data_IF_510179811457
#
_entry.id   IF_510179811457
#
_cell.length_a   1.000
_cell.length_b   1.000
_cell.length_c   1.000
_cell.angle_alpha   90.00
_cell.angle_beta   90.00
_cell.angle_gamma   90.00
#
_symmetry.space_group_name_H-M   'P 1'
#
loop_
_entity.id
_entity.type
_entity.pdbx_description
1 polymer ?
#
# COMPACT_ATOMS: atom_id res chain seq x y z
N UNK A 1 10.42 0.16 -2.91
CA UNK A 1 10.37 0.53 -1.37
C UNK A 1 10.57 -0.46 -0.87
N UNK A 2 12.08 -0.76 -0.90
CA UNK A 2 13.34 -1.17 -0.42
C UNK A 2 13.07 -1.87 1.32
N UNK A 3 12.77 -0.71 1.93
CA UNK A 3 11.85 -1.10 3.60
C UNK A 3 11.13 -1.99 3.73
N UNK A 4 9.74 -1.45 2.96
CA UNK A 4 8.36 -1.99 2.92
C UNK A 4 8.79 -3.21 2.40
N UNK A 5 9.09 -3.82 1.32
CA UNK A 5 9.40 -5.13 1.37
C UNK A 5 9.94 -5.79 2.19
N UNK A 6 11.77 -5.55 2.88
CA UNK A 6 12.61 -5.80 3.63
C UNK A 6 11.52 -6.07 4.74
N UNK A 7 10.58 -5.37 5.49
CA UNK A 7 9.70 -5.34 6.90
C UNK A 7 8.99 -6.16 6.57
N UNK A 8 7.78 -6.76 5.26
CA UNK A 8 6.80 -7.59 4.80
C UNK A 8 7.60 -9.02 4.71
N UNK A 9 9.10 -9.22 4.28
CA UNK A 9 9.72 -10.46 4.11
C UNK A 9 9.49 -11.41 5.15
N UNK A 10 8.68 -12.59 5.53
CA UNK A 10 8.45 -13.66 6.39
C UNK A 10 7.75 -13.45 7.52
N UNK A 11 6.68 -12.21 7.58
CA UNK A 11 6.06 -11.93 8.08
C UNK A 11 4.18 -12.11 7.50
N UNK A 12 3.20 -12.47 8.44
CA UNK A 12 2.12 -12.13 8.69
C UNK A 12 1.71 -11.22 7.59
N UNK A 13 0.94 -10.72 6.86
CA UNK A 13 0.27 -9.75 6.44
C UNK A 13 -1.15 -9.46 6.63
N UNK A 14 -1.37 -8.85 7.93
CA UNK A 14 -2.37 -8.35 8.68
C UNK A 14 -2.58 -6.72 8.18
N UNK A 15 -3.39 -6.05 8.54
CA UNK A 15 -3.61 -5.09 8.81
C UNK A 15 -2.85 -3.48 9.50
N UNK A 16 -2.50 -4.08 10.46
CA UNK A 16 -1.40 -3.32 11.14
C UNK A 16 -0.09 -3.34 9.92
N UNK A 17 0.58 -4.98 9.47
CA UNK A 17 1.64 -4.61 9.20
C UNK A 17 1.52 -3.89 7.82
N UNK A 18 -0.07 -3.84 7.34
CA UNK A 18 -0.02 -3.45 5.51
C UNK A 18 0.08 -2.09 5.99
N UNK A 19 -0.35 -1.37 7.42
CA UNK A 19 -0.25 0.32 7.72
C UNK A 19 1.16 0.53 7.69
N UNK A 20 1.39 -0.09 8.48
CA UNK A 20 3.35 0.05 8.68
C UNK A 20 3.86 0.29 7.42
N UNK A 21 4.13 -0.55 6.65
CA UNK A 21 4.48 -1.00 5.11
C UNK A 21 4.15 -0.22 4.31
N UNK A 22 3.38 0.43 4.54
CA UNK A 22 2.63 1.80 3.65
C UNK A 22 3.26 3.14 3.84
N UNK A 23 3.03 3.01 5.62
CA UNK A 23 4.31 4.20 5.96
C UNK A 23 6.05 4.56 5.82
N UNK A 24 6.18 2.87 5.66
CA UNK A 24 7.84 2.85 5.20
C UNK A 24 8.00 3.14 3.65
N UNK A 25 7.00 2.46 2.90
CA UNK A 25 6.93 3.07 1.47
C UNK A 25 6.67 4.46 1.05
N UNK A 26 6.12 5.28 1.94
CA UNK A 26 6.11 6.84 1.67
C UNK A 26 7.21 7.73 2.45
N UNK A 27 8.35 6.57 2.97
CA UNK A 27 9.59 7.03 3.23
C UNK A 27 10.83 7.23 1.71
N UNK A 28 10.18 6.26 1.39
CA UNK A 28 11.37 6.19 0.01
C UNK A 28 10.26 6.96 -1.39
N UNK A 29 9.66 7.74 -1.07
CA UNK A 29 8.88 8.66 -2.17
C UNK A 29 8.96 9.66 -2.19
N UNK A 30 9.38 10.66 -3.01
CA UNK A 30 9.42 12.66 -2.78
C UNK A 30 8.01 12.82 -3.97
N UNK A 31 6.98 12.80 -3.74
CA UNK A 31 5.71 13.49 -5.28
C UNK A 31 5.83 14.96 -5.55
N UNK A 32 6.18 15.73 -6.46
CA UNK A 32 5.68 16.56 -6.72
C UNK A 32 4.55 17.37 -6.23
N UNK A 33 4.21 18.30 -6.42
CA UNK A 33 2.97 19.07 -6.30
C UNK A 33 2.27 19.90 -8.05
N UNK A 34 1.12 19.41 -8.32
CA UNK A 34 0.82 20.22 -9.80
C UNK A 34 -0.80 20.51 -9.66
N UNK A 35 -1.34 20.41 -10.88
CA UNK A 35 -2.82 20.63 -11.13
C UNK A 35 -4.03 19.55 -10.99
N UNK A 36 -3.11 18.64 -11.09
CA UNK A 36 -3.85 17.18 -11.21
C UNK A 36 -4.13 17.18 -9.13
N UNK A 37 -2.81 17.08 -8.34
CA UNK A 37 -2.92 16.90 -6.99
C UNK A 37 -1.66 17.93 -6.17
N UNK A 38 -1.87 17.71 -5.05
CA UNK A 38 -0.92 18.36 -4.11
C UNK A 38 -0.09 17.45 -3.71
N UNK A 39 1.03 17.52 -3.06
CA UNK A 39 2.17 16.64 -2.21
C UNK A 39 1.74 15.84 -1.07
N UNK A 40 0.65 16.54 -0.70
CA UNK A 40 -0.23 15.23 0.33
C UNK A 40 -1.22 14.47 0.22
N UNK A 41 -1.97 15.09 -0.89
CA UNK A 41 -2.89 14.16 -1.31
C UNK A 41 -2.30 12.85 -1.75
N UNK A 42 -0.69 13.35 -2.60
CA UNK A 42 -0.74 12.16 -3.27
C UNK A 42 0.09 10.98 -2.27
N UNK A 43 0.40 11.74 -1.04
CA UNK A 43 1.25 10.85 0.20
C UNK A 43 -0.09 10.04 0.40
N UNK A 44 -1.13 10.89 0.76
CA UNK A 44 -1.89 10.22 1.31
C UNK A 44 -2.66 8.94 0.59
N UNK A 45 -2.87 9.14 -0.77
CA UNK A 45 -3.27 8.11 -1.55
C UNK A 45 -2.17 7.24 -1.69
N UNK A 46 -0.72 7.13 -1.98
CA UNK A 46 0.00 5.99 -1.85
C UNK A 46 0.25 5.49 -0.31
N UNK A 47 -0.22 6.05 0.50
CA UNK A 47 -0.99 5.09 1.56
C UNK A 47 -2.13 4.21 1.73
N UNK A 48 -3.04 5.11 1.10
CA UNK A 48 -4.54 4.06 0.91
C UNK A 48 -3.92 2.93 -0.02
N UNK A 49 -3.53 3.10 -1.15
CA UNK A 49 -3.22 2.35 -2.16
C UNK A 49 -2.36 1.04 -1.85
N UNK A 50 -1.18 1.07 -0.98
CA UNK A 50 -0.25 0.45 -1.11
C UNK A 50 -1.14 -0.75 0.26
N UNK A 51 -2.14 -0.02 0.99
CA UNK A 51 -2.54 -0.97 2.05
C UNK A 51 -3.83 -1.93 1.59
N UNK A 52 -4.63 -0.79 -0.04
CA UNK A 52 -5.11 -1.78 -0.84
C UNK A 52 -4.39 -2.71 -1.26
N UNK A 53 -3.49 -2.54 -2.31
CA UNK A 53 -2.86 -3.57 -3.11
C UNK A 53 -2.13 -4.57 -1.79
N UNK A 54 -1.64 -4.44 -0.94
CA UNK A 54 -1.42 -5.06 0.40
C UNK A 54 -2.41 -6.84 0.52
N UNK A 55 -3.56 -5.79 1.04
CA UNK A 55 -5.27 -6.75 1.42
C UNK A 55 -5.42 -7.61 -0.02
N UNK A 56 -5.29 -6.86 -1.11
CA UNK A 56 -5.58 -7.66 -2.27
C UNK A 56 -4.78 -8.98 -2.87
N UNK A 57 -3.39 -8.56 -2.88
CA UNK A 57 -2.79 -9.53 -2.95
C UNK A 57 -2.92 -10.93 -1.69
N UNK A 58 -3.18 -10.16 -0.50
CA UNK A 58 -3.23 -11.94 0.49
C UNK A 58 -4.32 -12.41 0.09
N UNK A 59 -5.55 -11.96 -0.21
CA UNK A 59 -6.22 -12.34 -0.09
C UNK A 59 -6.87 -13.09 -1.49
N UNK A 60 -5.93 -12.63 -2.87
CA UNK A 60 -5.66 -13.52 -4.01
C UNK A 60 -4.76 -14.82 -3.54
N UNK A 61 -4.07 -14.99 -2.41
CA UNK A 61 -3.02 -16.12 -2.16
C UNK A 61 -4.07 -16.77 -1.39
N UNK A 62 -4.82 -16.26 -0.77
CA UNK A 62 -5.67 -17.40 0.12
C UNK A 62 -6.73 -17.65 -0.67
N UNK A 63 -8.02 -16.87 -1.65
CA UNK A 63 -9.03 -17.53 -1.87
C UNK A 63 -8.71 -17.83 -3.26
N UNK A 64 -8.32 -16.75 -4.25
CA UNK A 64 -7.83 -17.09 -5.91
C UNK A 64 -8.07 -15.67 -6.22
N UNK A 65 -9.12 -15.19 -5.60
CA UNK A 65 -9.91 -14.05 -5.44
C UNK A 65 -9.30 -12.53 -4.95
N UNK A 66 -9.77 -11.40 -5.54
CA UNK A 66 -9.44 -10.25 -4.84
C UNK A 66 -10.17 -9.87 -3.91
N UNK A 67 -10.64 -9.60 -2.52
CA UNK A 67 -11.30 -9.11 -1.40
C UNK A 67 -12.55 -8.49 -1.90
N UNK A 68 -13.43 -8.64 -2.26
CA UNK A 68 -15.10 -8.26 -2.55
C UNK A 68 -14.99 -6.47 -1.75
N UNK A 69 -15.37 -5.60 -2.47
CA UNK A 69 -14.70 -4.23 -2.50
C UNK A 69 -13.26 -3.59 -2.67
N UNK A 70 -12.48 -4.08 -3.64
CA UNK A 70 -11.18 -3.47 -3.93
C UNK A 70 -11.47 -3.29 -5.61
N UNK A 71 -12.06 -2.84 -5.59
CA UNK A 71 -11.86 -1.66 -6.90
C UNK A 71 -10.40 -1.31 -6.67
N UNK A 72 -9.84 -1.82 -7.56
CA UNK A 72 -8.33 -0.76 -7.52
C UNK A 72 -7.98 0.46 -8.43
N UNK A 73 -9.25 0.61 -8.77
CA UNK A 73 -9.28 1.68 -9.70
C UNK A 73 -11.05 1.59 -10.09
#
# INVERSE_FOLDING_TARGET
AKKAEEFLKGKKIDDAAAEKAAELALEDISPISDMRASREYRLHMCRVMVKRALKASVSRLETGEPALNTRLI
#
